data_IF_706790149161
#
_entry.id   IF_706790149161
#
_cell.length_a   1.000
_cell.length_b   1.000
_cell.length_c   1.000
_cell.angle_alpha   90.00
_cell.angle_beta   90.00
_cell.angle_gamma   90.00
#
_symmetry.space_group_name_H-M   'P 1'
#
loop_
_entity.id
_entity.type
_entity.pdbx_description
1 polymer ?
#
# COMPACT_ATOMS: atom_id res chain seq x y z
N UNK A 1 -10.76 -47.28 -16.18
CA UNK A 1 -11.15 -46.99 -15.57
C UNK A 1 -10.50 -45.65 -15.26
N UNK A 2 -11.32 -44.54 -14.30
CA UNK A 2 -11.63 -43.22 -14.68
C UNK A 2 -10.29 -42.45 -14.02
N UNK A 3 -9.32 -42.59 -14.51
CA UNK A 3 -7.75 -42.55 -14.01
C UNK A 3 -7.44 -40.48 -13.92
N UNK A 4 -8.52 -40.23 -14.61
CA UNK A 4 -9.03 -38.45 -15.08
C UNK A 4 -8.89 -37.73 -13.26
N UNK A 5 -8.71 -36.48 -12.83
CA UNK A 5 -9.12 -35.71 -12.50
C UNK A 5 -10.16 -34.97 -12.53
N UNK A 6 -11.06 -35.11 -11.72
CA UNK A 6 -12.63 -34.13 -12.02
C UNK A 6 -12.20 -33.10 -11.14
N UNK A 7 -12.00 -31.92 -11.56
CA UNK A 7 -12.21 -30.38 -11.37
C UNK A 7 -14.11 -30.17 -11.20
N UNK A 8 -14.52 -29.82 -10.35
CA UNK A 8 -16.38 -29.46 -10.48
C UNK A 8 -16.13 -27.79 -10.04
N UNK A 9 -16.64 -26.98 -10.51
CA UNK A 9 -17.07 -25.85 -10.14
C UNK A 9 -18.71 -25.67 -9.94
N UNK A 10 -18.50 -24.54 -8.40
CA UNK A 10 -19.47 -24.59 -7.79
C UNK A 10 -20.64 -25.89 -7.07
N UNK A 11 -20.02 -26.89 -7.63
CA UNK A 11 -20.50 -28.04 -7.14
C UNK A 11 -21.42 -28.25 -5.23
N UNK A 12 -20.47 -27.57 -4.45
CA UNK A 12 -21.07 -27.53 -2.87
C UNK A 12 -21.91 -27.65 -2.93
N UNK A 13 -23.29 -27.32 -3.61
CA UNK A 13 -24.51 -27.60 -3.11
C UNK A 13 -25.36 -28.66 -3.43
N UNK A 14 -24.29 -29.14 -4.59
CA UNK A 14 -25.52 -30.67 -5.03
C UNK A 14 -24.08 -32.08 -4.67
N UNK A 15 -23.26 -31.87 -3.84
CA UNK A 15 -21.78 -32.53 -3.57
C UNK A 15 -22.39 -33.72 -3.33
N UNK A 16 -23.18 -33.81 -2.40
CA UNK A 16 -23.96 -35.13 -1.81
C UNK A 16 -24.67 -36.00 -3.19
N UNK A 17 -25.19 -35.72 -3.46
CA UNK A 17 -25.61 -36.01 -5.56
C UNK A 17 -24.73 -36.48 -6.24
N UNK A 18 -23.51 -35.39 -6.80
CA UNK A 18 -22.51 -35.39 -7.09
C UNK A 18 -21.70 -36.34 -6.99
N UNK A 19 -21.50 -36.68 -5.50
CA UNK A 19 -20.40 -38.07 -4.81
C UNK A 19 -21.36 -38.99 -5.45
N UNK A 20 -22.76 -39.13 -5.20
CA UNK A 20 -22.94 -40.41 -5.36
C UNK A 20 -23.40 -40.93 -6.46
N UNK A 21 -23.87 -39.72 -7.71
CA UNK A 21 -23.36 -40.22 -9.06
C UNK A 21 -22.34 -40.36 -9.75
N UNK A 22 -21.09 -40.27 -9.21
CA UNK A 22 -19.99 -40.93 -9.22
C UNK A 22 -19.46 -41.92 -9.25
N UNK A 23 -20.15 -42.41 -7.65
CA UNK A 23 -20.16 -43.97 -7.22
C UNK A 23 -21.07 -44.68 -7.87
N UNK A 24 -21.99 -44.66 -8.70
CA UNK A 24 -22.80 -45.20 -9.10
C UNK A 24 -22.19 -45.10 -10.47
N UNK A 25 -22.01 -44.30 -11.42
CA UNK A 25 -21.20 -44.67 -12.26
C UNK A 25 -19.54 -45.00 -12.46
N UNK A 26 -19.06 -46.07 -11.19
CA UNK A 26 -18.05 -46.73 -10.97
C UNK A 26 -16.80 -45.81 -10.86
N UNK A 27 -16.91 -45.04 -10.07
CA UNK A 27 -15.80 -44.05 -9.73
C UNK A 27 -16.18 -45.17 -8.08
N UNK A 28 -15.33 -45.57 -7.79
CA UNK A 28 -14.91 -46.27 -6.17
C UNK A 28 -15.42 -45.16 -4.88
N UNK A 29 -15.75 -45.42 -4.12
CA UNK A 29 -16.20 -44.45 -2.62
C UNK A 29 -14.54 -44.43 -1.85
N UNK A 30 -13.45 -44.73 -2.56
CA UNK A 30 -12.70 -44.86 -1.41
C UNK A 30 -11.83 -43.28 -2.29
N UNK A 31 -12.13 -43.19 -3.49
CA UNK A 31 -11.69 -42.18 -4.45
C UNK A 31 -11.36 -40.99 -3.65
N UNK A 32 -9.98 -40.30 -3.54
CA UNK A 32 -9.53 -39.03 -2.93
C UNK A 32 -10.51 -37.76 -3.11
N UNK A 33 -10.98 -37.11 -2.65
CA UNK A 33 -11.66 -35.66 -2.80
C UNK A 33 -11.42 -34.78 -1.57
N UNK A 34 -11.44 -33.20 -2.79
CA UNK A 34 -11.18 -32.04 -1.70
C UNK A 34 -12.20 -30.84 -2.19
N UNK A 35 -12.44 -30.54 -1.03
CA UNK A 35 -13.38 -29.33 -1.44
C UNK A 35 -12.66 -27.62 -0.77
N UNK A 36 -12.39 -27.07 -1.82
CA UNK A 36 -11.38 -25.56 -1.59
C UNK A 36 -12.47 -24.54 -1.77
N UNK A 37 -12.82 -23.69 -0.60
CA UNK A 37 -13.62 -22.66 -0.42
C UNK A 37 -12.44 -21.34 -0.39
N UNK A 38 -12.86 -20.88 -1.38
CA UNK A 38 -12.08 -19.26 -1.54
C UNK A 38 -10.74 -19.59 -2.13
N UNK A 39 -10.59 -20.44 -2.87
CA UNK A 39 -9.05 -20.80 -3.43
C UNK A 39 -8.13 -19.73 -3.86
N UNK A 40 -7.09 -19.66 -3.44
CA UNK A 40 -6.29 -18.90 -3.86
C UNK A 40 -6.08 -17.17 -3.21
N UNK A 41 -7.22 -17.41 -2.15
CA UNK A 41 -7.84 -16.23 -1.18
C UNK A 41 -6.72 -16.51 0.11
N UNK A 42 -6.62 -15.53 0.85
CA UNK A 42 -6.13 -15.51 2.25
C UNK A 42 -6.90 -15.94 3.02
N UNK A 43 -8.25 -16.26 2.67
CA UNK A 43 -9.24 -16.99 3.77
C UNK A 43 -9.63 -18.26 3.48
N UNK A 44 -8.98 -18.60 2.58
CA UNK A 44 -8.85 -20.21 2.07
C UNK A 44 -9.11 -21.44 2.88
N UNK A 45 -10.11 -21.92 2.87
CA UNK A 45 -10.26 -23.18 3.83
C UNK A 45 -10.64 -24.63 2.98
N UNK A 46 -9.94 -25.72 3.17
CA UNK A 46 -9.77 -26.60 2.52
C UNK A 46 -10.12 -27.62 3.39
N UNK A 47 -10.85 -28.95 2.85
CA UNK A 47 -11.36 -30.23 3.13
C UNK A 47 -11.27 -31.12 2.34
N UNK A 48 -10.28 -32.06 2.89
CA UNK A 48 -10.12 -33.54 2.12
C UNK A 48 -10.78 -34.51 2.79
N UNK A 49 -11.09 -35.54 2.04
CA UNK A 49 -12.00 -36.69 2.74
C UNK A 49 -11.54 -37.50 1.40
N UNK A 50 -12.75 -38.64 1.42
CA UNK A 50 -13.07 -39.38 0.03
C UNK A 50 -14.37 -38.98 -1.01
N UNK A 51 -14.99 -39.31 -1.88
CA UNK A 51 -16.32 -39.36 -2.61
C UNK A 51 -17.41 -40.06 -0.98
N UNK A 52 -17.39 -41.26 -0.59
CA UNK A 52 -17.70 -41.53 0.31
C UNK A 52 -18.00 -40.50 1.55
N UNK A 53 -17.28 -39.56 2.23
CA UNK A 53 -17.47 -38.68 2.91
C UNK A 53 -17.50 -37.40 2.95
N UNK A 54 -17.21 -36.99 1.66
CA UNK A 54 -16.56 -35.56 1.41
C UNK A 54 -17.71 -34.28 1.56
N UNK A 55 -18.93 -34.94 1.41
CA UNK A 55 -20.07 -33.47 2.19
C UNK A 55 -20.35 -33.49 3.21
N UNK A 56 -20.32 -35.11 4.22
CA UNK A 56 -20.12 -34.75 5.46
C UNK A 56 -19.25 -33.98 6.25
N UNK A 57 -17.86 -33.85 5.62
CA UNK A 57 -16.88 -33.63 6.68
C UNK A 57 -16.34 -32.09 6.05
N UNK A 58 -17.17 -31.98 4.80
CA UNK A 58 -17.47 -30.10 4.39
C UNK A 58 -18.52 -29.31 4.82
N UNK A 59 -19.78 -29.85 4.98
CA UNK A 59 -20.74 -29.86 5.66
C UNK A 59 -20.17 -29.34 7.30
N UNK A 60 -20.04 -30.33 7.83
CA UNK A 60 -19.27 -30.31 9.27
C UNK A 60 -18.33 -29.26 9.59
N UNK A 61 -17.42 -29.06 8.53
CA UNK A 61 -16.38 -28.01 8.75
C UNK A 61 -17.34 -26.49 8.17
N UNK A 62 -18.45 -26.29 7.58
CA UNK A 62 -19.26 -25.04 7.46
C UNK A 62 -18.32 -24.93 6.04
N UNK A 63 -18.20 -25.72 5.08
CA UNK A 63 -18.00 -24.73 3.99
C UNK A 63 -18.92 -24.34 3.31
N UNK A 64 -19.26 -23.29 2.57
CA UNK A 64 -20.03 -22.74 1.91
C UNK A 64 -19.59 -22.76 0.56
N UNK A 65 -20.50 -21.36 -0.42
CA UNK A 65 -19.77 -20.90 -1.72
C UNK A 65 -19.09 -19.75 -1.36
N UNK A 66 -18.06 -19.22 -2.44
CA UNK A 66 -18.15 -20.38 -3.88
C UNK A 66 -16.66 -21.38 -2.95
N UNK A 67 -16.96 -22.22 -3.59
CA UNK A 67 -15.78 -23.30 -3.70
C UNK A 67 -16.04 -24.37 -4.48
N UNK A 68 -14.75 -24.90 -4.76
CA UNK A 68 -14.30 -26.24 -5.70
C UNK A 68 -14.40 -27.32 -5.06
N UNK A 69 -14.49 -28.71 -5.95
CA UNK A 69 -14.15 -29.83 -5.60
C UNK A 69 -13.42 -30.76 -6.61
N UNK A 70 -12.96 -30.88 -5.86
CA UNK A 70 -11.41 -31.97 -6.75
C UNK A 70 -11.56 -33.30 -6.72
N UNK A 71 -11.60 -34.37 -7.24
CA UNK A 71 -12.00 -35.84 -7.38
C UNK A 71 -10.90 -36.30 -7.81
N UNK A 72 -10.42 -37.09 -7.23
CA UNK A 72 -9.25 -38.31 -7.84
C UNK A 72 -8.07 -37.93 -7.35
N UNK A 73 -6.63 -39.18 -7.49
CA UNK A 73 -5.31 -39.50 -6.70
C UNK A 73 -4.79 -37.91 -6.65
N UNK A 74 -4.97 -37.08 -7.40
CA UNK A 74 -3.98 -35.95 -7.32
C UNK A 74 -4.33 -35.17 -6.00
N UNK A 75 -5.31 -35.24 -5.20
CA UNK A 75 -5.77 -34.68 -3.92
C UNK A 75 -4.61 -35.47 -3.04
N UNK A 76 -4.22 -36.73 -2.86
CA UNK A 76 -3.04 -36.88 -2.46
C UNK A 76 -1.90 -35.87 -2.00
N UNK A 77 -1.57 -35.35 -3.39
CA UNK A 77 -0.76 -34.51 -3.53
C UNK A 77 -0.53 -33.32 -3.04
N UNK A 78 -2.29 -33.12 -1.80
CA UNK A 78 -1.66 -32.22 -1.54
C UNK A 78 -0.95 -31.98 -0.34
N UNK A 79 -0.94 -33.39 0.53
CA UNK A 79 0.41 -32.84 1.54
C UNK A 79 1.76 -32.57 1.11
N UNK A 80 2.42 -32.93 0.16
CA UNK A 80 3.54 -32.72 -0.69
C UNK A 80 3.56 -31.19 -1.65
N UNK A 81 2.50 -30.95 -1.56
CA UNK A 81 2.50 -29.80 -2.88
C UNK A 81 1.70 -28.46 -1.85
N UNK A 82 1.21 -28.53 -0.75
CA UNK A 82 1.14 -26.97 -0.23
C UNK A 82 2.05 -25.57 0.24
N UNK A 83 1.85 -25.39 -1.11
CA UNK A 83 2.41 -24.17 -1.30
C UNK A 83 1.90 -22.37 -0.71
N UNK A 84 1.06 -22.64 -0.07
CA UNK A 84 -0.09 -21.50 0.10
C UNK A 84 -0.42 -21.65 1.15
N UNK A 85 -1.67 -22.41 1.76
CA UNK A 85 -2.07 -22.46 2.99
C UNK A 85 -1.12 -22.79 3.77
N UNK A 86 0.08 -22.43 3.89
CA UNK A 86 1.13 -22.98 4.93
C UNK A 86 2.08 -21.77 5.56
N UNK A 87 2.02 -20.73 4.24
CA UNK A 87 2.73 -19.62 4.54
C UNK A 87 2.42 -19.23 5.92
N UNK A 88 3.55 -18.60 6.23
CA UNK A 88 3.56 -17.85 7.57
C UNK A 88 2.53 -16.69 7.78
N UNK A 89 2.21 -15.90 6.85
CA UNK A 89 0.95 -15.10 6.89
C UNK A 89 -0.62 -15.59 6.37
N UNK A 90 -0.30 -16.59 6.15
CA UNK A 90 -1.60 -17.29 6.05
C UNK A 90 -2.94 -16.99 6.39
N UNK A 91 -3.81 -16.03 6.14
CA UNK A 91 -5.30 -16.17 6.30
C UNK A 91 -5.31 -14.83 7.74
N UNK A 92 -4.00 -13.77 8.03
CA UNK A 92 -3.17 -13.21 8.71
C UNK A 92 -4.05 -11.78 8.14
N UNK A 93 -4.80 -10.97 8.63
CA UNK A 93 -5.52 -9.95 8.28
C UNK A 93 -4.68 -8.45 9.09
N UNK A 94 -3.97 -7.67 7.37
CA UNK A 94 -3.06 -6.54 7.65
C UNK A 94 -3.46 -5.50 7.46
N UNK A 95 -3.62 -4.30 8.22
CA UNK A 95 -4.25 -3.07 7.94
C UNK A 95 -2.54 -2.25 7.12
N UNK A 96 -2.93 -1.71 6.30
CA UNK A 96 -1.58 -0.82 5.46
C UNK A 96 -2.11 0.09 5.51
N UNK A 97 -1.75 0.78 6.12
CA UNK A 97 -2.04 2.74 6.26
C UNK A 97 -1.35 3.27 5.41
N UNK A 98 -0.74 3.24 4.34
CA UNK A 98 0.24 4.37 3.26
C UNK A 98 -0.81 4.27 2.00
N UNK A 99 -0.79 5.25 1.56
CA UNK A 99 -1.00 5.94 0.59
C UNK A 99 -1.38 5.14 -0.57
N UNK A 100 -2.61 4.75 -1.65
CA UNK A 100 -2.73 4.10 -2.54
C UNK A 100 -2.09 3.71 -3.37
N UNK A 101 -1.40 4.90 -4.24
CA UNK A 101 -0.23 4.66 -4.99
C UNK A 101 0.94 3.57 -5.07
N UNK A 102 1.02 3.69 -3.18
CA UNK A 102 2.33 3.65 -3.08
C UNK A 102 2.32 2.13 -2.19
N UNK A 103 1.06 1.65 -1.79
CA UNK A 103 0.40 0.69 -0.80
C UNK A 103 0.63 -0.89 -1.91
N UNK A 104 0.07 -0.49 -3.06
CA UNK A 104 0.18 -2.23 -4.11
C UNK A 104 1.34 -3.06 -3.73
N UNK A 105 2.14 -2.46 -3.95
CA UNK A 105 3.26 -3.17 -3.79
C UNK A 105 3.47 -3.72 -2.67
N UNK A 106 3.69 -3.28 -1.33
CA UNK A 106 3.89 -3.46 0.03
C UNK A 106 2.22 -4.63 0.67
N UNK A 107 1.31 -4.43 -0.34
CA UNK A 107 0.07 -5.61 -0.38
C UNK A 107 0.27 -6.54 -1.38
N UNK A 108 1.03 -6.48 -2.35
CA UNK A 108 1.52 -7.65 -3.19
C UNK A 108 2.10 -8.20 -2.53
N UNK A 109 3.28 -8.04 -1.71
CA UNK A 109 4.36 -8.82 -0.91
C UNK A 109 3.44 -9.52 0.79
N UNK A 110 2.36 -8.90 1.14
CA UNK A 110 1.92 -9.37 2.42
C UNK A 110 1.08 -10.73 1.69
N UNK A 111 0.43 -10.36 0.55
CA UNK A 111 -0.17 -11.84 -0.41
C UNK A 111 -0.04 -12.73 -0.68
N UNK A 112 1.71 -12.17 -1.24
CA UNK A 112 2.62 -13.58 -1.82
C UNK A 112 2.96 -14.20 0.03
N UNK A 113 3.18 -13.69 1.23
CA UNK A 113 3.21 -14.14 2.21
C UNK A 113 1.96 -14.92 2.83
N UNK A 114 0.47 -14.76 1.89
CA UNK A 114 -0.97 -15.68 2.50
C UNK A 114 -1.65 -14.44 3.16
N UNK A 115 -0.64 -13.12 3.69
CA UNK A 115 -1.93 -12.41 4.00
C UNK A 115 -3.08 -11.86 3.56
N UNK A 116 -4.12 -11.56 4.38
CA UNK A 116 -4.91 -10.06 3.12
C UNK A 116 -4.46 -8.90 4.18
N UNK A 117 -4.10 -8.24 2.79
CA UNK A 117 -3.81 -6.75 2.73
C UNK A 117 -5.00 -5.84 2.63
N UNK A 118 -5.33 -5.43 3.61
CA UNK A 118 -6.50 -4.17 3.80
C UNK A 118 -5.56 -2.96 3.69
N UNK A 119 -6.15 -2.27 2.41
CA UNK A 119 -5.17 -0.77 2.05
C UNK A 119 -6.52 0.36 2.56
N UNK A 120 -6.00 0.86 3.54
CA UNK A 120 -6.37 2.10 4.29
C UNK A 120 -5.55 3.02 4.47
N UNK A 121 -5.59 3.88 3.57
CA UNK A 121 -4.38 5.00 3.47
C UNK A 121 -5.10 6.35 4.57
N UNK A 122 -4.09 7.09 5.63
CA UNK A 122 -4.61 7.85 6.83
C UNK A 122 -4.82 8.96 6.27
N UNK A 123 -4.31 8.92 4.93
CA UNK A 123 -4.91 10.56 4.68
C UNK A 123 -5.40 10.25 2.63
N UNK A 124 -5.89 11.40 2.22
CA UNK A 124 -6.18 11.51 0.87
C UNK A 124 -5.78 12.63 0.20
N UNK A 125 -5.37 12.99 -1.24
CA UNK A 125 -4.98 14.29 -1.69
C UNK A 125 -5.80 14.69 -2.02
N UNK A 126 -6.26 16.07 -1.90
CA UNK A 126 -7.53 16.91 -2.62
C UNK A 126 -6.36 17.90 -3.44
N UNK A 127 -7.20 18.49 -4.42
CA UNK A 127 -6.91 20.03 -5.19
C UNK A 127 -7.33 20.92 -3.71
N UNK A 128 -6.16 22.19 -4.16
CA UNK A 128 -6.70 23.28 -3.53
C UNK A 128 -8.37 23.58 -3.81
N UNK A 129 -8.35 24.56 -2.91
CA UNK A 129 -10.60 25.13 -3.48
C UNK A 129 -9.76 26.35 -4.45
N UNK A 130 -8.34 26.46 -4.80
CA UNK A 130 -8.08 27.91 -5.73
C UNK A 130 -7.48 27.49 -6.67
N UNK A 131 -7.59 26.81 -7.89
CA UNK A 131 -6.33 26.68 -8.59
C UNK A 131 -5.59 28.11 -9.49
N UNK A 132 -6.70 28.99 -9.30
CA UNK A 132 -6.20 30.14 -10.24
C UNK A 132 -4.70 31.00 -9.85
N UNK A 133 -4.39 31.01 -8.58
CA UNK A 133 -2.63 30.87 -8.59
C UNK A 133 -2.11 30.60 -9.48
N UNK A 134 -1.88 28.80 -9.67
CA UNK A 134 -1.18 28.33 -10.45
C UNK A 134 -1.35 28.95 -12.07
N UNK A 135 -2.63 28.95 -12.03
CA UNK A 135 -3.04 29.37 -13.73
C UNK A 135 -2.28 30.81 -13.67
N UNK A 136 -2.20 31.52 -12.86
CA UNK A 136 -1.85 32.87 -13.19
C UNK A 136 -0.22 32.40 -13.36
N UNK A 137 0.34 31.35 -12.18
CA UNK A 137 1.83 31.36 -12.78
C UNK A 137 2.20 30.75 -14.20
N UNK A 138 1.03 30.04 -14.34
CA UNK A 138 1.29 28.95 -15.72
C UNK A 138 1.24 29.78 -17.09
N UNK A 139 0.26 30.74 -16.98
CA UNK A 139 -0.24 32.03 -18.09
C UNK A 139 1.20 33.01 -18.34
N UNK A 140 2.10 32.83 -16.98
CA UNK A 140 3.21 33.71 -17.25
C UNK A 140 4.43 33.04 -16.70
N UNK A 141 4.53 32.27 -17.00
CA UNK A 141 6.02 30.96 -16.82
C UNK A 141 6.98 31.47 -17.53
N UNK A 142 6.83 31.93 -18.49
CA UNK A 142 8.12 32.65 -19.04
C UNK A 142 9.02 33.92 -17.98
N UNK A 143 8.27 34.44 -17.41
CA UNK A 143 8.66 35.14 -16.02
C UNK A 143 9.65 34.43 -15.14
N UNK A 144 9.87 33.16 -14.90
CA UNK A 144 10.32 32.63 -14.10
C UNK A 144 11.68 31.58 -14.29
N UNK A 145 12.90 32.01 -13.97
CA UNK A 145 14.13 31.68 -13.74
C UNK A 145 14.37 29.79 -13.51
N UNK A 146 13.13 29.57 -12.72
CA UNK A 146 13.52 28.52 -12.19
C UNK A 146 12.10 27.97 -11.43
N UNK A 147 11.63 26.42 -11.95
CA UNK A 147 10.29 25.85 -11.11
C UNK A 147 11.07 24.96 -10.31
N UNK A 148 10.63 24.73 -8.67
CA UNK A 148 10.88 23.66 -8.02
C UNK A 148 9.56 22.99 -7.43
N UNK A 149 10.34 21.72 -7.95
CA UNK A 149 9.34 20.24 -7.75
C UNK A 149 9.88 19.70 -6.49
N UNK A 150 8.79 19.74 -5.26
CA UNK A 150 8.99 19.04 -3.55
C UNK A 150 8.44 17.63 -3.78
N UNK A 151 7.58 17.39 -4.71
CA UNK A 151 7.01 16.39 -4.56
C UNK A 151 6.31 15.43 -5.99
N UNK A 152 6.47 14.36 -6.39
CA UNK A 152 5.58 14.05 -7.99
C UNK A 152 4.19 14.58 -7.76
N UNK A 153 3.85 14.91 -6.88
CA UNK A 153 2.05 15.21 -7.26
C UNK A 153 2.32 16.45 -8.01
N UNK A 154 2.81 17.63 -7.28
CA UNK A 154 3.05 19.00 -7.95
C UNK A 154 3.42 18.75 -8.72
N UNK A 155 4.34 17.98 -9.40
CA UNK A 155 4.62 17.33 -11.11
C UNK A 155 3.40 17.40 -11.92
N UNK A 156 2.29 16.57 -11.16
CA UNK A 156 1.67 15.87 -11.87
C UNK A 156 0.54 17.22 -11.98
N UNK A 157 0.20 17.91 -11.37
CA UNK A 157 -0.87 18.89 -11.20
C UNK A 157 -0.67 20.21 -11.75
N UNK A 158 0.78 20.90 -11.36
CA UNK A 158 1.18 21.21 -12.82
C UNK A 158 1.34 21.09 -14.12
N UNK A 159 1.71 19.90 -14.81
CA UNK A 159 1.25 19.45 -15.77
C UNK A 159 0.18 19.12 -16.48
N UNK A 160 -0.78 19.07 -15.54
CA UNK A 160 -2.08 18.86 -15.47
C UNK A 160 -2.72 20.24 -16.44
N UNK A 161 -2.51 21.42 -15.39
CA UNK A 161 -2.77 22.79 -15.68
C UNK A 161 -1.97 23.33 -16.87
N UNK A 162 -0.67 22.59 -17.33
CA UNK A 162 -0.63 23.54 -18.49
C UNK A 162 -1.41 22.96 -19.70
N UNK A 163 -1.66 21.43 -19.65
CA UNK A 163 -2.08 20.74 -20.58
C UNK A 163 -4.28 21.20 -20.72
N UNK A 164 -4.79 21.95 -19.47
CA UNK A 164 -6.04 22.49 -19.33
C UNK A 164 -5.52 23.52 -20.02
N UNK A 165 -4.90 24.50 -19.79
CA UNK A 165 -4.22 25.77 -20.50
C UNK A 165 -4.39 25.98 -22.09
N UNK A 166 -4.52 24.49 -22.50
CA UNK A 166 -4.22 24.44 -24.12
C UNK A 166 -2.22 24.17 -24.71
N UNK A 167 -1.83 24.47 -23.45
CA UNK A 167 -0.28 24.29 -23.74
C UNK A 167 0.33 23.19 -23.73
N UNK A 168 1.83 22.73 -23.81
CA UNK A 168 2.65 21.88 -23.70
C UNK A 168 3.31 21.98 -23.11
N UNK A 169 4.73 20.62 -22.83
CA UNK A 169 5.39 21.34 -21.97
C UNK A 169 6.76 22.14 -22.87
N UNK A 170 6.78 22.87 -23.72
CA UNK A 170 7.20 23.42 -25.01
C UNK A 170 7.32 25.07 -23.90
N UNK A 171 5.30 25.16 -23.29
CA UNK A 171 5.70 26.42 -22.17
C UNK A 171 6.96 27.17 -21.34
N UNK A 172 7.28 25.30 -20.49
CA UNK A 172 8.48 25.64 -19.75
C UNK A 172 10.17 25.98 -20.22
N UNK A 173 10.24 26.19 -21.90
CA UNK A 173 11.47 26.74 -22.57
C UNK A 173 12.12 27.81 -21.74
N UNK A 174 12.65 27.65 -21.58
CA UNK A 174 13.97 28.67 -20.71
C UNK A 174 13.28 28.68 -19.37
N UNK A 175 12.69 27.75 -18.53
CA UNK A 175 12.42 27.82 -17.15
C UNK A 175 13.73 26.43 -16.94
N UNK A 176 14.12 26.66 -15.73
CA UNK A 176 15.00 25.57 -15.46
C UNK A 176 14.09 24.94 -14.02
N UNK A 177 14.50 23.44 -14.25
CA UNK A 177 13.51 23.02 -13.20
C UNK A 177 14.49 22.29 -12.23
N UNK A 178 13.94 22.75 -10.85
CA UNK A 178 14.77 21.41 -10.03
C UNK A 178 13.75 20.50 -9.77
N UNK A 179 14.17 18.98 -9.37
CA UNK A 179 13.58 18.30 -8.78
C UNK A 179 14.38 17.42 -7.65
N UNK A 180 13.38 18.17 -6.25
CA UNK A 180 13.84 18.14 -5.18
C UNK A 180 13.56 16.42 -4.78
N UNK A 181 14.45 15.28 -4.63
CA UNK A 181 14.08 13.97 -4.44
C UNK A 181 14.24 12.91 -5.84
N UNK A 182 14.79 12.12 -5.47
CA UNK A 182 14.54 10.64 -6.52
C UNK A 182 13.10 10.10 -7.27
N UNK A 183 11.69 10.11 -6.74
CA UNK A 183 10.43 10.27 -6.80
C UNK A 183 10.02 11.08 -7.95
N UNK A 184 10.50 12.83 -7.35
CA UNK A 184 10.21 13.75 -8.03
C UNK A 184 10.70 13.80 -10.06
N UNK A 185 11.92 12.89 -9.76
CA UNK A 185 13.19 13.10 -10.56
C UNK A 185 12.45 12.42 -12.02
N UNK A 186 11.60 11.13 -11.25
CA UNK A 186 11.56 10.02 -11.87
C UNK A 186 9.81 10.44 -13.03
N UNK A 187 9.14 10.86 -12.01
CA UNK A 187 7.47 11.53 -12.37
C UNK A 187 8.22 12.46 -13.15
N UNK A 188 8.83 13.24 -13.49
CA UNK A 188 9.49 14.93 -14.43
C UNK A 188 9.90 14.07 -15.83
N UNK A 189 10.83 12.85 -15.01
CA UNK A 189 11.41 11.71 -16.79
C UNK A 189 10.68 10.88 -17.10
N UNK A 190 9.19 10.80 -16.34
CA UNK A 190 8.21 9.58 -17.35
C UNK A 190 7.76 10.26 -18.48
N UNK A 191 7.77 11.88 -18.08
CA UNK A 191 6.58 13.38 -18.72
C UNK A 191 7.63 13.53 -19.46
N UNK A 192 8.73 13.32 -20.13
CA UNK A 192 10.26 13.69 -20.95
C UNK A 192 11.03 14.98 -20.53
N UNK A 193 10.97 15.56 -19.46
CA UNK A 193 11.59 16.29 -18.76
C UNK A 193 12.67 15.99 -18.27
N UNK A 194 13.93 16.13 -18.03
CA UNK A 194 14.78 16.29 -17.89
C UNK A 194 15.55 17.23 -16.53
N UNK A 195 15.19 17.47 -15.11
CA UNK A 195 15.19 18.13 -14.57
C UNK A 195 16.72 18.48 -14.72
N UNK A 196 17.20 20.21 -14.54
CA UNK A 196 18.29 20.51 -14.50
C UNK A 196 19.01 19.93 -13.73
N UNK A 197 18.68 20.52 -12.49
CA UNK A 197 18.85 19.89 -10.69
C UNK A 197 18.43 19.06 -10.11
N UNK A 198 18.84 18.60 -9.67
CA UNK A 198 18.24 17.45 -8.33
C UNK A 198 19.39 17.04 -7.20
N UNK A 199 18.88 18.07 -6.17
CA UNK A 199 19.77 17.92 -5.44
C UNK A 199 20.42 16.16 -4.42
N UNK A 200 22.00 16.26 -3.95
CA UNK A 200 22.06 14.93 -3.61
C UNK A 200 21.28 14.64 -2.05
N UNK A 201 20.82 15.85 -1.70
CA UNK A 201 20.48 15.94 -0.21
C UNK A 201 18.67 16.75 0.02
N UNK A 202 17.74 15.92 0.18
CA UNK A 202 16.50 16.52 -0.26
C UNK A 202 15.94 17.11 0.94
N UNK A 203 16.60 17.12 1.76
CA UNK A 203 16.48 18.78 2.81
C UNK A 203 16.62 20.04 3.03
N UNK A 204 16.25 21.44 3.35
CA UNK A 204 16.18 22.59 2.97
C UNK A 204 18.10 22.61 2.24
N UNK A 205 18.29 22.15 3.28
CA UNK A 205 19.84 22.90 3.54
C UNK A 205 20.51 22.25 2.46
N UNK A 206 20.65 20.62 2.20
CA UNK A 206 21.13 20.03 0.83
C UNK A 206 20.95 21.15 -0.26
N UNK A 207 19.00 21.53 -0.78
CA UNK A 207 19.22 21.76 -1.61
C UNK A 207 19.34 23.02 -1.96
N UNK A 208 19.70 24.16 -1.08
CA UNK A 208 20.51 25.19 -0.63
C UNK A 208 21.70 25.05 -1.18
N UNK A 209 22.21 24.66 -0.97
CA UNK A 209 24.06 23.95 -0.96
C UNK A 209 24.38 24.00 -2.27
N UNK A 210 23.11 23.55 -3.29
CA UNK A 210 23.41 22.98 -4.87
C UNK A 210 23.00 24.50 -5.41
N UNK A 211 21.55 24.82 -4.98
CA UNK A 211 20.58 25.58 -5.79
C UNK A 211 21.27 27.52 -5.51
N UNK A 212 21.96 27.25 -4.33
CA UNK A 212 22.15 28.86 -3.79
C UNK A 212 23.04 29.10 -5.05
N UNK A 213 24.65 28.71 -5.13
CA UNK A 213 24.83 28.83 -6.14
C UNK A 213 24.56 29.55 -7.56
N UNK A 214 23.78 28.99 -8.10
CA UNK A 214 22.85 29.03 -9.55
C UNK A 214 22.02 30.22 -9.61
N UNK A 215 21.40 30.66 -8.71
CA UNK A 215 20.53 31.90 -7.97
C UNK A 215 21.25 32.91 -8.00
N UNK A 216 20.72 34.05 -9.30
CA UNK A 216 20.89 35.21 -8.97
C UNK A 216 20.09 36.45 -8.29
N UNK A 217 20.65 37.12 -7.43
CA UNK A 217 19.87 38.16 -7.18
C UNK A 217 18.68 38.71 -7.97
N UNK A 218 17.13 38.96 -7.84
CA UNK A 218 16.14 38.73 -8.65
C UNK A 218 15.68 37.65 -9.50
N UNK A 219 16.46 36.60 -9.23
CA UNK A 219 16.22 35.61 -9.59
C UNK A 219 14.19 35.03 -9.33
N UNK A 220 13.20 35.04 -10.15
CA UNK A 220 12.25 34.36 -9.72
C UNK A 220 12.02 32.77 -9.78
N UNK A 221 11.58 32.37 -9.19
CA UNK A 221 11.42 31.27 -8.61
C UNK A 221 9.67 30.68 -8.48
N UNK A 222 9.19 30.32 -9.08
CA UNK A 222 8.06 29.49 -8.78
C UNK A 222 8.24 28.12 -7.80
N UNK A 223 7.40 28.07 -6.95
CA UNK A 223 7.26 26.89 -5.80
C UNK A 223 6.11 26.00 -5.71
N UNK A 224 5.51 25.43 -6.76
CA UNK A 224 4.18 24.76 -6.20
C UNK A 224 4.78 23.66 -5.49
N UNK A 225 3.63 23.55 -4.36
CA UNK A 225 3.81 22.54 -3.12
C UNK A 225 2.35 22.34 -2.76
N UNK A 226 2.40 21.29 -1.38
CA UNK A 226 1.24 21.30 -0.55
C UNK A 226 0.91 22.62 -0.19
N UNK A 227 -0.79 22.62 0.56
CA UNK A 227 -1.01 23.78 1.19
C UNK A 227 -0.22 24.14 2.47
N UNK A 228 -0.14 23.15 3.26
CA UNK A 228 0.54 22.68 4.17
C UNK A 228 2.16 22.50 4.05
N UNK A 229 3.36 23.37 3.84
CA UNK A 229 4.32 22.89 4.09
C UNK A 229 5.32 23.75 5.42
N UNK A 230 6.65 23.37 5.07
CA UNK A 230 7.73 24.25 5.67
C UNK A 230 8.38 25.13 5.09
N UNK A 231 8.10 26.36 6.02
CA UNK A 231 8.73 27.81 5.06
C UNK A 231 10.23 28.03 5.01
N UNK A 232 10.73 26.85 5.71
CA UNK A 232 12.57 26.96 5.66
C UNK A 232 13.22 27.05 4.07
N UNK A 233 12.72 26.24 3.07
CA UNK A 233 13.00 26.59 1.57
C UNK A 233 12.79 27.71 1.26
N UNK A 234 11.53 28.11 0.82
CA UNK A 234 11.69 29.58 0.17
C UNK A 234 12.14 30.58 1.12
N UNK A 235 11.77 30.88 2.51
CA UNK A 235 12.24 31.82 3.27
C UNK A 235 13.93 31.79 2.93
N UNK A 236 14.38 30.47 2.92
CA UNK A 236 16.11 30.35 3.12
C UNK A 236 16.72 31.36 0.83
N UNK A 237 15.26 30.72 0.78
CA UNK A 237 15.50 30.89 -1.10
C UNK A 237 15.70 32.67 -1.21
N UNK A 238 14.76 33.64 -0.73
CA UNK A 238 14.37 34.80 -0.77
C UNK A 238 15.80 35.49 0.27
N UNK A 239 16.41 34.65 1.43
CA UNK A 239 17.88 35.24 1.91
C UNK A 239 19.12 35.43 0.95
N UNK A 240 18.87 34.52 -0.03
CA UNK A 240 19.92 34.74 -1.16
C UNK A 240 19.28 36.10 -1.97
N UNK A 241 18.30 36.53 -2.27
CA UNK A 241 17.91 37.54 -2.89
C UNK A 241 17.06 37.15 -4.12
N UNK A 242 16.53 35.89 -4.35
CA UNK A 242 15.66 35.81 -4.98
C UNK A 242 14.08 36.11 -5.01
N UNK A 243 13.29 36.39 -5.78
CA UNK A 243 11.93 36.30 -5.51
C UNK A 243 10.96 35.37 -5.86
N UNK A 244 10.33 34.82 -4.34
CA UNK A 244 9.50 33.46 -4.57
C UNK A 244 8.07 33.30 -4.46
N UNK A 245 7.83 32.58 -5.48
CA UNK A 245 6.29 32.61 -5.75
C UNK A 245 6.00 31.19 -5.09
N UNK A 246 5.58 31.04 -3.67
CA UNK A 246 4.83 29.89 -3.41
C UNK A 246 3.58 29.39 -3.82
N UNK A 247 2.86 28.64 -4.41
CA UNK A 247 1.88 28.41 -4.88
C UNK A 247 1.24 26.73 -4.47
N UNK A 248 0.15 27.27 -3.73
CA UNK A 248 -0.49 25.43 -2.86
C UNK A 248 -0.83 25.41 -4.44
N UNK A 249 -0.70 23.68 -4.36
CA UNK A 249 -1.14 23.02 -5.62
C UNK A 249 -1.98 22.16 -5.07
N UNK A 250 -1.65 21.67 -3.94
CA UNK A 250 -2.76 20.53 -3.48
C UNK A 250 -3.00 20.27 -2.00
N UNK A 251 -3.69 19.78 -1.27
CA UNK A 251 -4.25 19.41 0.16
C UNK A 251 -4.23 17.96 0.69
N UNK A 252 -3.76 17.73 1.94
CA UNK A 252 -3.46 16.21 2.29
C UNK A 252 -4.71 16.83 3.46
N UNK A 253 -5.76 16.03 2.61
CA UNK A 253 -7.35 15.33 3.91
C UNK A 253 -7.31 14.60 4.33
N UNK A 254 -8.01 14.47 5.48
CA UNK A 254 -8.36 13.04 6.25
C UNK A 254 -8.91 11.94 5.26
N UNK A 255 -9.16 10.81 5.71
CA UNK A 255 -9.35 9.71 4.69
C UNK A 255 -11.24 10.09 4.71
N UNK A 256 -11.75 9.98 3.75
CA UNK A 256 -13.08 9.97 3.03
C UNK A 256 -13.85 9.35 4.47
N UNK A 257 -15.07 9.88 4.74
CA UNK A 257 -16.14 9.32 5.85
C UNK A 257 -15.74 7.40 6.03
N UNK A 258 -16.68 7.07 4.54
CA UNK A 258 -16.74 6.05 4.14
C UNK A 258 -15.02 5.42 4.59
N UNK A 259 -14.36 5.34 4.10
CA UNK A 259 -12.88 4.83 4.42
C UNK A 259 -11.96 4.50 5.89
N UNK A 260 -12.82 5.86 6.54
CA UNK A 260 -12.55 6.15 7.76
C UNK A 260 -13.59 4.92 9.05
N UNK A 261 -14.66 4.86 8.43
CA UNK A 261 -15.43 3.69 9.16
C UNK A 261 -14.73 2.74 9.07
N UNK A 262 -14.06 2.02 7.81
CA UNK A 262 -13.53 0.85 6.63
C UNK A 262 -12.13 0.47 8.53
N UNK A 263 -11.64 1.75 8.42
CA UNK A 263 -10.48 1.66 9.28
C UNK A 263 -10.87 1.41 10.91
N UNK A 264 -12.04 1.99 11.62
CA UNK A 264 -12.54 1.81 12.70
C UNK A 264 -12.61 0.32 12.68
N UNK A 265 -13.64 -0.04 11.77
CA UNK A 265 -14.66 -1.33 11.95
C UNK A 265 -13.30 -2.31 11.57
N UNK A 266 -12.31 -2.14 11.14
CA UNK A 266 -10.95 -2.91 10.78
C UNK A 266 -10.27 -3.34 12.48
N UNK A 267 -10.12 -2.01 12.90
CA UNK A 267 -9.51 -2.05 14.41
C UNK A 267 -9.89 -2.98 15.41
N UNK A 268 -11.32 -2.57 14.97
CA UNK A 268 -12.79 -3.12 16.49
C UNK A 268 -12.88 -4.31 16.04
N UNK A 269 -12.09 -5.24 15.02
CA UNK A 269 -12.76 -6.35 14.51
C UNK A 269 -11.71 -7.42 14.99
N UNK A 270 -12.57 -8.64 15.99
CA UNK A 270 -11.14 -9.38 16.44
C UNK A 270 -10.57 -10.71 15.71
N UNK A 271 -10.98 -10.38 14.07
CA UNK A 271 -10.69 -11.16 13.00
C UNK A 271 -9.39 -10.49 12.72
N UNK A 272 -8.88 -9.10 13.25
CA UNK A 272 -7.60 -8.02 12.59
C UNK A 272 -6.43 -8.55 13.72
N UNK A 273 -5.04 -8.58 12.73
CA UNK A 273 -4.24 -9.33 13.49
C UNK A 273 -3.08 -8.22 13.41
N UNK A 274 -3.15 -7.34 12.44
CA UNK A 274 -1.58 -6.39 12.14
C UNK A 274 -2.23 -5.13 11.96
N UNK A 275 -1.36 -4.27 12.16
CA UNK A 275 -1.05 -3.13 11.40
C UNK A 275 0.34 -2.50 11.18
N UNK A 276 0.40 -1.62 9.99
CA UNK A 276 1.65 -1.91 9.73
C UNK A 276 1.97 0.11 9.06
N UNK A 277 3.33 0.72 9.55
CA UNK A 277 3.26 1.88 9.42
C UNK A 277 4.86 1.69 9.13
N UNK A 278 4.29 3.11 7.81
CA UNK A 278 5.69 3.27 6.64
C UNK A 278 6.16 4.59 7.20
N UNK A 279 5.43 5.67 7.90
CA UNK A 279 5.93 6.56 8.47
C UNK A 279 5.47 7.27 9.58
N UNK A 280 5.95 8.09 10.21
CA UNK A 280 5.55 8.55 11.97
C UNK A 280 4.12 9.41 11.26
N UNK A 281 3.72 10.14 9.92
CA UNK A 281 2.61 10.58 9.72
C UNK A 281 1.85 9.50 9.83
N UNK A 282 1.93 8.40 9.29
CA UNK A 282 0.95 7.19 8.86
C UNK A 282 0.40 7.06 10.67
N UNK A 283 1.27 6.61 11.51
CA UNK A 283 0.99 6.58 12.92
C UNK A 283 0.08 7.50 13.80
N UNK A 284 0.45 8.93 13.41
CA UNK A 284 -0.01 10.47 13.67
C UNK A 284 -1.47 10.26 13.41
N UNK A 285 -1.93 9.87 12.23
CA UNK A 285 -3.00 10.30 10.95
C UNK A 285 -4.27 9.32 11.56
N UNK A 286 -3.62 7.55 12.13
CA UNK A 286 -4.32 7.20 12.44
C UNK A 286 -4.76 7.17 14.30
N UNK A 287 -4.13 7.10 14.74
CA UNK A 287 -4.21 7.63 16.11
C UNK A 287 -5.31 8.84 16.24
N UNK A 288 -4.92 9.93 15.12
CA UNK A 288 -6.03 10.76 15.60
C UNK A 288 -7.39 10.20 15.02
N UNK A 289 -7.33 9.73 13.90
CA UNK A 289 -8.67 8.97 13.03
C UNK A 289 -9.47 8.07 14.14
N UNK A 290 -9.11 7.51 15.31
CA UNK A 290 -9.15 6.45 16.20
C UNK A 290 -9.65 7.18 16.98
N UNK A 291 -9.25 8.24 17.83
CA UNK A 291 -9.80 9.07 18.84
C UNK A 291 -8.97 8.96 19.99
N UNK A 292 -9.53 9.57 20.99
CA UNK A 292 -8.77 8.96 22.60
C UNK A 292 -8.40 7.44 22.88
N UNK A 293 -9.64 6.59 22.44
CA UNK A 293 -9.42 4.75 22.77
C UNK A 293 -8.63 4.40 21.61
N UNK A 294 -7.74 5.37 20.67
CA UNK A 294 -6.72 4.80 19.51
C UNK A 294 -5.91 3.88 20.80
N UNK A 295 -4.95 3.95 21.54
CA UNK A 295 -3.88 3.13 22.19
C UNK A 295 -4.60 1.95 22.53
N UNK A 296 -5.99 1.69 23.34
CA UNK A 296 -6.23 0.51 23.80
C UNK A 296 -6.78 -0.24 22.51
N UNK A 297 -7.55 0.27 21.36
CA UNK A 297 -8.25 -0.12 20.42
C UNK A 297 -6.95 -0.86 19.50
N UNK A 298 -5.74 -0.37 19.06
CA UNK A 298 -4.38 -0.87 18.88
C UNK A 298 -3.46 -1.44 19.84
N UNK A 299 -4.04 -1.67 21.10
CA UNK A 299 -3.13 -2.83 22.27
C UNK A 299 -3.38 -4.27 21.92
N UNK A 300 -4.75 -4.46 21.45
CA UNK A 300 -5.06 -5.94 20.84
C UNK A 300 -4.33 -5.96 19.17
N UNK A 301 -3.63 -5.55 18.68
CA UNK A 301 -3.31 -5.85 17.52
C UNK A 301 -1.51 -6.02 17.23
N UNK A 302 -1.17 -6.28 16.35
CA UNK A 302 0.59 -6.49 16.06
C UNK A 302 0.57 -5.53 15.38
N UNK A 303 1.49 -4.58 15.99
CA UNK A 303 2.13 -3.18 15.70
C UNK A 303 3.31 -3.33 14.84
N UNK A 304 3.50 -3.06 13.50
CA UNK A 304 4.70 -2.85 13.09
C UNK A 304 5.61 -1.66 12.46
N UNK A 305 6.60 -1.09 12.21
CA UNK A 305 7.24 0.13 12.10
C UNK A 305 8.42 -0.14 10.82
N UNK A 306 8.48 0.63 9.76
CA UNK A 306 9.22 0.73 8.69
C UNK A 306 10.79 0.87 9.51
N UNK A 307 10.27 1.60 10.64
CA UNK A 307 11.98 1.67 10.90
C UNK A 307 11.69 2.86 12.41
N UNK A 308 13.09 3.32 13.07
CA UNK A 308 13.48 3.48 14.28
C UNK A 308 12.30 4.69 14.49
N UNK A 309 12.54 5.62 13.88
CA UNK A 309 11.90 6.95 13.93
C UNK A 309 10.22 6.94 14.15
N UNK A 310 9.84 5.98 13.22
CA UNK A 310 8.16 5.68 13.34
C UNK A 310 7.93 5.09 14.52
N UNK A 311 9.05 3.88 15.09
CA UNK A 311 8.68 3.23 16.19
C UNK A 311 8.45 4.31 17.47
N UNK A 312 9.56 5.08 17.49
CA UNK A 312 9.51 6.36 18.50
C UNK A 312 8.29 7.50 18.42
N UNK A 313 7.55 7.54 16.94
CA UNK A 313 6.23 8.11 17.06
C UNK A 313 5.46 7.73 17.56
N UNK A 314 5.16 6.44 17.28
CA UNK A 314 3.95 5.06 17.88
C UNK A 314 4.12 5.39 19.34
N UNK A 315 5.19 4.90 20.11
CA UNK A 315 5.72 4.65 21.66
C UNK A 315 5.49 6.05 22.31
N UNK A 316 5.70 7.49 21.96
CA UNK A 316 5.50 8.69 22.14
C UNK A 316 3.56 8.77 22.36
N UNK A 317 3.18 8.31 21.34
CA UNK A 317 1.56 8.01 21.57
C UNK A 317 0.84 7.17 22.24
N UNK A 318 1.49 5.93 23.14
CA UNK A 318 0.79 5.43 24.00
C UNK A 318 0.96 4.50 22.90
N UNK A 319 1.80 3.89 21.86
CA UNK A 319 1.69 2.60 21.33
C UNK A 319 2.74 1.85 21.86
N UNK A 320 2.40 0.35 21.60
CA UNK A 320 3.46 -0.59 21.58
C UNK A 320 3.72 -1.31 20.62
N UNK A 321 5.05 -1.05 20.36
CA UNK A 321 5.64 -1.80 18.57
C UNK A 321 5.64 -3.21 18.65
N UNK A 322 5.27 -3.63 17.86
CA UNK A 322 5.67 -6.04 18.30
C UNK A 322 7.11 -5.80 17.59
N UNK A 323 7.53 -5.30 16.05
CA UNK A 323 9.01 -5.43 15.92
C UNK A 323 8.67 -3.95 14.97
N UNK A 324 9.87 -3.93 14.98
CA UNK A 324 10.64 -2.70 13.95
C UNK A 324 11.57 -2.84 12.69
N UNK A 325 11.26 -2.64 11.95
CA UNK A 325 12.43 -3.19 10.29
C UNK A 325 13.53 -2.71 10.38
N UNK A 326 14.16 -3.57 10.30
CA UNK A 326 16.01 -3.47 10.28
C UNK A 326 16.20 -2.77 9.34
N UNK A 327 15.86 -2.68 7.83
CA UNK A 327 15.75 -1.83 6.91
C UNK A 327 14.87 -0.79 6.34
N UNK A 328 14.75 0.35 5.76
CA UNK A 328 13.69 0.92 5.57
C UNK A 328 13.11 1.05 4.57
N UNK A 329 12.77 -0.04 4.30
CA UNK A 329 12.10 -0.80 2.71
C UNK A 329 10.97 -1.31 3.12
N UNK A 330 10.04 -1.82 2.23
CA UNK A 330 8.75 -2.67 2.44
C UNK A 330 8.89 -4.09 2.21
N UNK A 331 10.05 -4.54 2.02
CA UNK A 331 10.81 -5.52 1.77
C UNK A 331 11.08 -5.98 3.04
N UNK A 332 11.75 -5.37 4.18
CA UNK A 332 12.17 -5.60 5.39
C UNK A 332 11.32 -5.45 6.30
N UNK A 333 10.51 -4.87 5.66
CA UNK A 333 9.08 -4.28 6.58
C UNK A 333 8.55 -5.86 6.34
N UNK A 334 8.07 -6.52 5.35
CA UNK A 334 7.50 -7.85 4.82
C UNK A 334 8.07 -8.68 5.89
N UNK A 335 9.81 -8.87 5.63
CA UNK A 335 10.20 -10.07 6.04
C UNK A 335 10.10 -9.90 8.36
N UNK A 336 10.05 -8.82 8.23
CA UNK A 336 9.62 -8.32 10.06
C UNK A 336 8.68 -9.22 10.66
N UNK A 337 7.53 -8.91 9.43
CA UNK A 337 6.40 -9.15 10.07
C UNK A 337 5.92 -10.97 9.51
N UNK A 338 6.69 -11.17 8.92
CA UNK A 338 6.95 -12.88 8.17
C UNK A 338 7.96 -13.82 9.42
N UNK A 339 8.96 -12.94 9.75
CA UNK A 339 10.00 -13.83 10.78
C UNK A 339 9.30 -13.46 12.50
N UNK A 340 8.05 -12.73 12.67
CA UNK A 340 7.06 -12.52 14.01
C UNK A 340 6.46 -13.58 14.31
N UNK A 341 5.58 -14.25 12.81
CA UNK A 341 4.30 -14.81 12.62
C UNK A 341 5.05 -16.29 12.05
N UNK A 342 6.09 -16.33 12.11
CA UNK A 342 6.68 -17.54 11.61
C UNK A 342 7.01 -18.26 12.72
N UNK A 343 6.52 -19.93 12.88
CA UNK A 343 6.46 -20.68 13.98
C UNK A 343 7.90 -20.83 14.52
N UNK A 344 8.65 -20.49 15.03
CA UNK A 344 9.81 -21.10 15.89
C UNK A 344 10.07 -22.74 15.08
N UNK A 345 10.82 -22.86 14.56
CA UNK A 345 11.70 -24.16 14.11
C UNK A 345 12.11 -24.72 14.95
N UNK A 346 11.57 -25.74 15.87
CA UNK A 346 12.67 -26.35 17.09
C UNK A 346 14.08 -26.59 16.11
N UNK A 347 14.73 -26.16 16.97
CA UNK A 347 15.97 -26.53 16.33
C UNK A 347 17.14 -27.22 16.91
N UNK A 348 16.29 -28.81 17.01
CA UNK A 348 16.67 -29.94 16.63
C UNK A 348 16.08 -30.86 15.52
N UNK A 349 16.72 -31.12 14.60
CA UNK A 349 16.76 -32.23 13.97
C UNK A 349 18.16 -32.86 13.90
#
# INVERSE_FOLDING_TARGET
TATQTLVIFMGMRKLDSLATILIENGRPASTPAAVIQWASLPTQRTVVGTLANIHERASRAGLGLPALTIVGEVVRLRSSLRWFDTKPLFGKRVLVTRAVRQAGALAALLRDEGAQAILAPTIRLAPVEDLAPLRDSIAGLNRYDWILFTSSNSVEIVLSTIEEAGLDLRALAGVKVCAIGGKTRLALRSRGIVADLVPEDARAEGVLAQLGPLLRRGSRVLLPRAEIAREVLPDSIRELGAEVDVVAVYRNLPPAPTEAERIRAFVDSSESDAVLFTSSSTVRNLVELLGPAAADRLGELDLFSIGPVTSQTAESLGLTIAATSAAQTIESLVETVHAYYAPLRDAYE
#
